data_IF_478102182420
#
_entry.id   IF_478102182420
#
_cell.length_a   1.000
_cell.length_b   1.000
_cell.length_c   1.000
_cell.angle_alpha   90.00
_cell.angle_beta   90.00
_cell.angle_gamma   90.00
#
_symmetry.space_group_name_H-M   'P 1'
#
loop_
_entity.id
_entity.type
_entity.pdbx_description
1 polymer ?
#
# COMPACT_ATOMS: atom_id res chain seq x y z
N UNK A 1 23.04 1.56 4.30
CA UNK A 1 22.57 2.31 4.60
C UNK A 1 21.68 2.79 3.23
N UNK A 2 22.76 3.51 2.16
CA UNK A 2 22.65 4.04 0.97
C UNK A 2 21.62 3.73 -0.12
N UNK A 3 21.34 2.00 0.14
CA UNK A 3 20.52 1.33 -0.83
C UNK A 3 18.84 1.52 -0.88
N UNK A 4 18.56 1.67 0.64
CA UNK A 4 17.08 1.96 0.52
C UNK A 4 16.70 3.40 0.57
N UNK A 5 17.02 4.09 1.14
CA UNK A 5 16.76 5.67 1.24
C UNK A 5 17.14 6.50 -0.73
N UNK A 6 17.79 5.54 -1.40
CA UNK A 6 17.82 5.61 -2.88
C UNK A 6 16.69 5.24 -3.71
N UNK A 7 16.83 3.67 -3.09
CA UNK A 7 15.28 3.15 -4.04
C UNK A 7 14.23 3.66 -3.38
N UNK A 8 14.18 4.38 -2.27
CA UNK A 8 12.89 5.30 -2.00
C UNK A 8 12.41 6.32 -2.61
N UNK A 9 13.67 7.07 -2.72
CA UNK A 9 13.66 8.46 -3.37
C UNK A 9 13.59 8.02 -5.04
N UNK A 10 13.65 6.86 -5.57
CA UNK A 10 13.68 6.33 -6.97
C UNK A 10 12.02 6.21 -7.02
N UNK A 11 11.51 5.83 -5.94
CA UNK A 11 10.13 5.02 -6.11
C UNK A 11 8.85 6.24 -6.17
N UNK A 12 9.63 7.54 -4.68
CA UNK A 12 8.76 8.72 -4.32
C UNK A 12 8.99 9.21 -6.00
N UNK A 13 10.20 9.54 -7.03
CA UNK A 13 9.97 10.27 -8.17
C UNK A 13 9.69 9.23 -9.10
N UNK A 14 9.24 8.06 -8.75
CA UNK A 14 8.68 7.09 -9.82
C UNK A 14 9.48 6.82 -11.07
N UNK A 15 10.70 6.95 -10.95
CA UNK A 15 12.10 6.08 -11.62
C UNK A 15 11.71 4.83 -11.10
N UNK A 16 12.03 3.98 -12.11
CA UNK A 16 12.09 2.19 -11.80
C UNK A 16 13.44 2.18 -11.16
N UNK A 17 13.24 1.08 -10.07
CA UNK A 17 14.18 0.26 -8.94
C UNK A 17 15.62 0.00 -10.06
N UNK A 18 16.89 0.04 -9.80
CA UNK A 18 17.64 -0.15 -10.38
C UNK A 18 17.78 -1.60 -10.60
N UNK A 19 17.71 -2.52 -10.04
CA UNK A 19 17.26 -4.16 -10.20
C UNK A 19 15.93 -4.81 -10.16
N UNK A 20 14.84 -4.06 -11.60
CA UNK A 20 13.70 -4.37 -11.20
C UNK A 20 13.08 -5.32 -11.99
N UNK A 21 14.02 -6.55 -12.06
CA UNK A 21 13.43 -7.68 -12.31
C UNK A 21 12.38 -8.29 -12.23
N UNK A 22 12.12 -8.42 -11.05
CA UNK A 22 11.02 -8.98 -10.31
C UNK A 22 10.22 -8.72 -9.28
N UNK A 23 9.50 -7.29 -9.70
CA UNK A 23 8.53 -6.50 -8.45
C UNK A 23 7.02 -6.47 -8.89
N UNK A 24 6.38 -6.96 -10.34
CA UNK A 24 5.28 -7.04 -10.39
C UNK A 24 5.05 -8.00 -11.66
N UNK A 25 4.54 -9.56 -11.68
CA UNK A 25 4.13 -10.09 -12.41
C UNK A 25 3.20 -10.34 -12.80
N UNK A 26 2.16 -8.82 -12.63
CA UNK A 26 0.89 -9.17 -13.08
C UNK A 26 0.65 -7.80 -13.33
N UNK A 27 0.35 -7.89 -14.86
CA UNK A 27 -0.16 -6.67 -15.34
C UNK A 27 -1.83 -6.33 -15.35
N UNK A 28 -2.10 -4.75 -15.98
CA UNK A 28 -3.06 -4.17 -16.25
C UNK A 28 -4.36 -4.98 -16.59
N UNK A 29 -3.78 -6.19 -17.76
CA UNK A 29 -4.58 -6.98 -18.07
C UNK A 29 -5.04 -7.98 -17.33
N UNK A 30 -4.23 -8.24 -16.99
CA UNK A 30 -4.49 -9.31 -15.72
C UNK A 30 -5.42 -9.37 -14.52
N UNK A 31 -5.00 -7.84 -13.91
CA UNK A 31 -6.12 -7.84 -12.97
C UNK A 31 -7.50 -7.53 -13.30
N UNK A 32 -7.82 -6.78 -14.93
CA UNK A 32 -8.96 -6.55 -15.72
C UNK A 32 -9.85 -7.88 -15.99
N UNK A 33 -9.08 -9.11 -16.25
CA UNK A 33 -9.45 -10.48 -16.02
C UNK A 33 -10.35 -11.03 -14.84
N UNK A 34 -8.76 -10.64 -14.14
CA UNK A 34 -9.68 -11.37 -12.95
C UNK A 34 -10.83 -10.64 -12.03
N UNK A 35 -10.84 -8.63 -12.35
CA UNK A 35 -12.27 -8.41 -11.99
C UNK A 35 -13.36 -8.77 -13.17
N UNK A 36 -13.21 -8.73 -14.15
CA UNK A 36 -14.28 -9.04 -15.09
C UNK A 36 -14.86 -10.55 -14.91
N UNK A 37 -13.78 -11.83 -14.52
CA UNK A 37 -14.50 -12.72 -13.66
C UNK A 37 -15.12 -12.95 -12.41
N UNK A 38 -14.86 -12.17 -11.58
CA UNK A 38 -15.96 -11.90 -10.59
C UNK A 38 -17.10 -10.73 -10.97
N UNK A 39 -17.46 -10.64 -11.72
CA UNK A 39 -18.90 -10.17 -12.20
C UNK A 39 -18.68 -8.48 -12.70
N UNK A 40 -17.52 -7.89 -12.70
CA UNK A 40 -16.86 -6.68 -12.46
C UNK A 40 -16.66 -5.93 -13.59
N UNK A 41 -17.87 -4.67 -14.09
CA UNK A 41 -16.77 -4.55 -15.77
C UNK A 41 -15.27 -3.90 -15.16
N UNK A 42 -14.51 -3.59 -15.74
CA UNK A 42 -13.19 -3.04 -15.41
C UNK A 42 -13.43 -1.81 -15.90
N UNK A 43 -13.03 -0.68 -15.14
CA UNK A 43 -12.65 0.48 -15.96
C UNK A 43 -11.68 1.42 -15.80
N UNK A 44 -10.60 0.46 -16.01
CA UNK A 44 -9.36 0.92 -16.66
C UNK A 44 -8.69 0.29 -18.15
N UNK A 45 -8.42 1.22 -19.25
CA UNK A 45 -7.73 0.70 -20.24
C UNK A 45 -6.61 -0.26 -20.05
N UNK A 46 -6.51 -1.24 -20.34
CA UNK A 46 -5.25 -1.70 -20.60
C UNK A 46 -3.85 -1.18 -20.91
N UNK A 47 -3.79 -0.40 -21.86
CA UNK A 47 -2.97 0.48 -21.97
C UNK A 47 -2.77 1.68 -21.03
N UNK A 48 -3.29 1.74 -20.15
CA UNK A 48 -3.36 2.79 -19.62
C UNK A 48 -1.72 2.95 -18.65
N UNK A 49 -1.31 4.01 -18.74
CA UNK A 49 0.09 4.24 -18.36
C UNK A 49 0.17 4.97 -16.85
N UNK A 50 0.59 4.03 -15.69
CA UNK A 50 1.08 4.85 -14.46
C UNK A 50 1.79 5.52 -13.98
N UNK A 51 1.14 7.18 -13.87
CA UNK A 51 2.13 8.50 -13.61
C UNK A 51 2.54 8.51 -12.20
N UNK A 52 3.73 8.34 -11.64
CA UNK A 52 4.04 8.00 -10.69
C UNK A 52 3.61 9.80 -9.81
N UNK A 53 3.08 10.03 -8.82
CA UNK A 53 2.66 11.40 -7.68
C UNK A 53 1.45 11.98 -8.45
N UNK A 54 0.78 10.99 -9.39
CA UNK A 54 -0.08 11.80 -10.68
C UNK A 54 -1.33 11.36 -10.19
N UNK A 55 -1.32 10.18 -11.32
CA UNK A 55 -2.15 9.04 -11.37
C UNK A 55 -1.81 7.70 -10.07
N UNK A 56 -0.64 7.72 -9.85
CA UNK A 56 -0.60 6.33 -8.94
C UNK A 56 -1.37 6.65 -7.24
N UNK A 57 -1.60 6.18 -6.63
CA UNK A 57 -2.21 5.99 -5.23
C UNK A 57 -1.30 5.20 -4.46
N UNK A 58 -0.45 5.73 -3.45
CA UNK A 58 0.05 5.40 -2.58
C UNK A 58 -0.45 4.79 -1.43
N UNK A 59 -0.07 3.47 -0.81
CA UNK A 59 -0.84 2.79 0.35
C UNK A 59 0.50 2.66 1.19
N UNK A 60 0.03 2.54 2.62
CA UNK A 60 0.77 1.92 3.81
C UNK A 60 -0.05 1.03 4.43
N UNK A 61 0.50 0.12 4.67
CA UNK A 61 0.11 -0.65 5.84
C UNK A 61 0.86 -1.37 6.84
N UNK A 62 0.22 -1.52 8.07
CA UNK A 62 1.44 -2.04 9.30
C UNK A 62 0.94 -3.36 9.73
N UNK A 63 2.02 -4.25 9.50
CA UNK A 63 1.90 -5.31 10.66
C UNK A 63 2.08 -5.14 12.06
N UNK A 64 1.95 -5.32 13.44
CA UNK A 64 1.41 -4.91 14.55
C UNK A 64 1.37 -5.97 15.05
N UNK A 65 2.23 -6.96 15.72
CA UNK A 65 1.99 -8.08 16.79
C UNK A 65 2.81 -7.64 18.03
N UNK A 66 1.99 -8.91 19.35
CA UNK A 66 2.74 -8.39 20.62
C UNK A 66 3.31 -9.66 20.73
N UNK A 67 3.94 -9.29 22.02
CA UNK A 67 5.11 -10.32 22.56
C UNK A 67 4.24 -11.92 22.50
N UNK A 68 3.38 -12.27 22.45
CA UNK A 68 2.80 -13.41 21.90
C UNK A 68 2.49 -13.79 20.53
N UNK A 69 2.88 -13.13 19.72
CA UNK A 69 2.91 -13.02 18.76
C UNK A 69 1.47 -13.09 17.50
N UNK A 70 0.46 -12.37 18.20
CA UNK A 70 -1.01 -11.79 17.94
C UNK A 70 -1.15 -10.88 17.33
N UNK A 71 -1.49 -10.51 16.13
CA UNK A 71 -1.53 -9.40 14.96
C UNK A 71 -2.68 -8.16 15.53
N UNK A 72 -2.36 -7.76 15.50
CA UNK A 72 -3.45 -6.15 15.86
C UNK A 72 -4.38 -6.23 14.26
N UNK A 73 -5.60 -6.42 14.13
CA UNK A 73 -6.72 -5.86 13.41
C UNK A 73 -7.89 -5.24 13.61
N UNK A 74 -8.43 -4.85 12.79
CA UNK A 74 -9.27 -3.54 12.79
C UNK A 74 -10.55 -4.29 12.44
N UNK A 75 -11.70 -3.34 12.66
CA UNK A 75 -12.93 -4.60 11.91
C UNK A 75 -13.48 -2.97 10.72
N UNK A 76 -13.71 -3.15 10.09
CA UNK A 76 -14.04 -2.17 8.84
C UNK A 76 -15.36 -1.02 9.03
N UNK A 77 -15.04 -0.16 8.87
CA UNK A 77 -16.31 0.40 9.17
C UNK A 77 -17.13 1.26 7.99
N UNK A 78 -16.70 1.23 7.28
CA UNK A 78 -16.55 1.53 5.57
C UNK A 78 -17.96 0.92 4.99
N UNK A 79 -18.97 1.44 4.18
CA UNK A 79 -20.01 0.59 3.71
C UNK A 79 -19.99 -0.74 2.74
N UNK A 80 -18.88 -0.24 2.23
CA UNK A 80 -18.37 -1.43 0.98
C UNK A 80 -17.85 -2.64 1.86
N UNK A 81 -17.26 -3.09 2.33
CA UNK A 81 -16.49 -3.74 3.48
C UNK A 81 -17.02 -3.68 5.50
N UNK A 82 -17.88 -3.18 5.28
CA UNK A 82 -18.37 -2.80 7.02
C UNK A 82 -18.73 -4.52 7.59
N UNK A 83 -17.37 -4.58 8.47
CA UNK A 83 -17.49 -5.79 9.82
C UNK A 83 -16.47 -6.73 9.04
N UNK A 84 -15.76 -6.62 7.77
CA UNK A 84 -14.44 -7.11 7.89
C UNK A 84 -13.48 -6.99 8.47
N UNK A 85 -11.87 -7.86 8.88
CA UNK A 85 -11.64 -7.43 9.38
C UNK A 85 -10.22 -7.19 8.07
N UNK A 86 -9.26 -6.37 8.60
CA UNK A 86 -8.45 -5.50 8.14
C UNK A 86 -7.55 -4.96 8.76
N UNK A 87 -6.11 -4.95 8.82
CA UNK A 87 -4.91 -4.43 8.93
C UNK A 87 -4.90 -2.75 8.97
N UNK A 88 -4.63 -2.14 9.90
CA UNK A 88 -4.48 -0.67 9.72
C UNK A 88 -3.55 -0.22 8.72
N UNK A 89 -4.29 0.31 7.32
CA UNK A 89 -3.79 0.74 6.64
C UNK A 89 -4.57 2.15 5.55
N UNK A 90 -3.74 3.10 5.43
CA UNK A 90 -4.55 3.68 4.42
C UNK A 90 -3.33 4.60 3.28
N UNK A 91 -4.21 5.51 3.02
CA UNK A 91 -3.25 6.40 1.97
C UNK A 91 -2.39 7.02 2.45
N UNK A 92 -1.29 7.12 1.41
CA UNK A 92 -0.39 8.36 1.50
C UNK A 92 -0.90 9.63 1.06
N UNK A 93 -1.17 10.81 2.38
CA UNK A 93 -1.32 12.04 1.94
C UNK A 93 0.20 13.11 1.08
N UNK A 94 -0.04 14.07 0.21
CA UNK A 94 0.62 14.86 -0.37
C UNK A 94 1.92 15.44 0.75
N UNK A 95 2.86 15.09 0.74
CA UNK A 95 4.00 15.97 1.54
C UNK A 95 4.83 15.19 2.69
N UNK A 96 3.87 13.77 3.14
CA UNK A 96 4.49 13.04 3.91
C UNK A 96 5.84 12.42 3.70
N UNK A 97 6.51 11.75 4.23
CA UNK A 97 6.91 10.41 4.27
C UNK A 97 6.55 9.14 4.51
N UNK A 98 6.44 7.74 4.25
CA UNK A 98 6.20 6.52 4.52
C UNK A 98 5.93 6.17 5.40
N UNK A 99 7.03 6.65 6.33
CA UNK A 99 6.92 6.83 7.66
C UNK A 99 5.86 7.36 8.86
N UNK A 100 5.88 8.31 8.07
CA UNK A 100 4.77 9.65 8.62
C UNK A 100 3.23 8.91 8.05
N UNK A 101 3.41 8.59 7.31
CA UNK A 101 2.45 7.95 7.19
C UNK A 101 1.36 7.05 7.46
N UNK A 102 2.50 5.89 7.57
CA UNK A 102 1.65 4.82 8.41
C UNK A 102 1.64 4.90 9.83
N UNK A 103 2.45 5.71 10.54
CA UNK A 103 2.46 6.12 12.15
C UNK A 103 1.11 7.02 12.45
N UNK A 104 0.88 8.02 11.16
CA UNK A 104 -0.70 8.36 11.02
C UNK A 104 -1.95 7.90 10.78
N UNK A 105 -1.92 6.61 9.87
CA UNK A 105 -2.82 5.82 9.73
C UNK A 105 -3.06 4.53 10.69
N UNK A 106 -2.33 4.28 11.57
CA UNK A 106 -2.40 3.62 12.65
C UNK A 106 -2.93 4.11 14.16
N UNK A 107 -2.09 5.71 14.34
CA UNK A 107 -2.60 6.08 15.35
C UNK A 107 -4.39 7.13 14.84
N UNK A 108 -4.62 7.19 13.85
CA UNK A 108 -6.15 7.29 13.51
C UNK A 108 -6.83 6.07 13.48
N UNK A 109 -6.96 4.72 13.29
CA UNK A 109 -7.30 3.56 13.17
C UNK A 109 -7.70 3.10 13.87
N UNK A 110 -6.69 3.05 15.29
CA UNK A 110 -6.12 2.51 16.31
C UNK A 110 -6.55 3.02 17.55
N UNK A 111 -5.46 4.07 17.61
CA UNK A 111 -5.69 5.49 18.69
C UNK A 111 -4.35 4.88 19.42
N UNK A 112 -3.34 3.97 18.92
CA UNK A 112 -2.21 3.56 19.11
C UNK A 112 -0.62 4.47 18.76
N UNK A 113 0.25 4.44 19.44
CA UNK A 113 1.71 4.94 18.77
C UNK A 113 2.38 3.90 18.81
N UNK A 114 3.08 4.07 17.77
CA UNK A 114 3.81 2.77 17.13
C UNK A 114 5.28 3.28 16.22
N UNK A 115 6.68 2.64 16.42
CA UNK A 115 7.45 2.92 15.47
C UNK A 115 7.99 1.67 14.48
N UNK A 116 7.59 2.17 13.23
CA UNK A 116 8.22 0.54 12.45
C UNK A 116 9.66 0.39 12.59
N UNK A 117 9.76 -1.23 12.43
CA UNK A 117 11.50 -1.25 13.13
C UNK A 117 11.48 -2.35 11.30
N UNK A 118 11.16 -2.70 10.08
CA UNK A 118 11.14 -3.04 9.27
C UNK A 118 10.14 -3.10 7.98
N UNK A 119 10.75 -2.55 6.82
CA UNK A 119 9.80 -2.71 5.87
C UNK A 119 9.59 -4.29 4.74
N UNK A 120 8.53 -4.54 4.84
CA UNK A 120 7.94 -5.59 3.77
C UNK A 120 8.08 -5.39 2.49
N UNK A 121 8.88 -6.06 1.59
CA UNK A 121 8.81 -5.48 0.21
C UNK A 121 8.56 -6.98 -0.52
#
# INVERSE_FOLDING_TARGET
MDSIESNLSLLLDGSALQDSEELCDFSLADQNEAIAAKGVTPSTPSDFVPITKSTVTYIVMAVLYNEDGEILMMQEAKSSCAGQWYLPAGRMEPGEDIEEAVKREVLEETGLTMEPTSLIM
#
